data_IF_573574319925
#
_entry.id   IF_573574319925
#
_cell.length_a   1.000
_cell.length_b   1.000
_cell.length_c   1.000
_cell.angle_alpha   90.00
_cell.angle_beta   90.00
_cell.angle_gamma   90.00
#
_symmetry.space_group_name_H-M   'P 1'
#
loop_
_entity.id
_entity.type
_entity.pdbx_description
1 polymer ?
#
# COMPACT_ATOMS: atom_id res chain seq x y z
N UNK A 1 1.57 3.78 -41.99
CA UNK A 1 1.63 2.27 -41.23
C UNK A 1 1.23 1.42 -41.43
N UNK A 2 1.37 0.41 -42.02
CA UNK A 2 1.19 -1.34 -42.46
C UNK A 2 1.81 -1.79 -41.81
N UNK A 3 2.36 -2.45 -40.83
CA UNK A 3 2.81 -3.23 -40.46
C UNK A 3 2.54 -4.11 -39.34
N UNK A 4 1.77 -5.41 -39.90
CA UNK A 4 0.66 -5.90 -39.01
C UNK A 4 -0.31 -6.76 -39.71
N UNK A 5 -0.87 -8.01 -39.78
CA UNK A 5 -1.21 -8.79 -40.19
C UNK A 5 -2.31 -8.31 -40.85
N UNK A 6 -2.68 -8.03 -41.75
CA UNK A 6 -3.98 -7.29 -42.19
C UNK A 6 -5.45 -8.18 -42.06
N UNK A 7 -4.91 -9.85 -41.91
CA UNK A 7 -6.41 -10.83 -41.51
C UNK A 7 -6.42 -10.47 -39.95
N UNK A 8 -5.35 -10.10 -39.42
CA UNK A 8 -6.01 -9.99 -37.88
C UNK A 8 -6.71 -8.57 -37.86
N UNK A 9 -5.95 -7.67 -38.22
CA UNK A 9 -6.85 -6.21 -38.51
C UNK A 9 -8.34 -6.17 -38.55
N UNK A 10 -8.40 -7.19 -39.70
CA UNK A 10 -10.62 -7.40 -40.31
C UNK A 10 -11.34 -8.03 -39.05
N UNK A 11 -10.29 -9.20 -38.66
CA UNK A 11 -11.03 -9.54 -37.41
C UNK A 11 -11.66 -8.89 -36.23
N UNK A 12 -10.05 -8.65 -35.64
CA UNK A 12 -10.37 -7.26 -34.46
C UNK A 12 -11.64 -6.71 -35.17
N UNK A 13 -11.79 -5.59 -35.76
CA UNK A 13 -12.51 -4.80 -35.84
C UNK A 13 -13.78 -5.13 -36.37
N UNK A 14 -14.47 -6.68 -36.40
CA UNK A 14 -15.02 -7.51 -36.55
C UNK A 14 -15.60 -7.60 -35.34
N UNK A 15 -14.96 -7.83 -34.15
CA UNK A 15 -14.96 -8.05 -32.45
C UNK A 15 -14.82 -9.70 -32.58
N UNK A 16 -14.10 -10.29 -33.33
CA UNK A 16 -13.87 -11.68 -33.07
C UNK A 16 -12.42 -11.99 -32.32
N UNK A 17 -13.07 -13.37 -31.59
CA UNK A 17 -11.69 -13.75 -30.27
C UNK A 17 -10.93 -14.13 -30.93
N UNK A 18 -9.50 -13.32 -30.58
CA UNK A 18 -8.68 -14.44 -31.52
C UNK A 18 -7.87 -15.80 -30.58
N UNK A 19 -7.02 -16.57 -31.07
CA UNK A 19 -6.14 -17.26 -30.55
C UNK A 19 -5.19 -16.64 -29.90
N UNK A 20 -4.29 -17.43 -28.35
CA UNK A 20 -3.88 -16.70 -27.62
C UNK A 20 -2.61 -16.03 -28.23
N UNK A 21 -1.78 -17.31 -29.44
CA UNK A 21 -0.52 -16.77 -30.66
C UNK A 21 -0.60 -15.36 -31.43
N UNK A 22 -2.07 -15.34 -31.66
CA UNK A 22 -2.35 -14.13 -32.21
C UNK A 22 -2.33 -12.71 -31.85
N UNK A 23 -2.75 -13.27 -30.38
CA UNK A 23 -3.21 -11.88 -29.52
C UNK A 23 -1.83 -11.79 -28.76
N UNK A 24 -0.92 -12.39 -28.70
CA UNK A 24 0.58 -12.27 -28.45
C UNK A 24 1.52 -11.68 -29.62
N UNK A 25 1.50 -11.83 -30.91
CA UNK A 25 1.68 -11.79 -31.86
C UNK A 25 1.43 -10.10 -32.12
N UNK A 26 -0.16 -10.15 -31.73
CA UNK A 26 -0.08 -8.38 -31.46
C UNK A 26 0.80 -7.39 -30.84
N UNK A 27 0.68 -8.13 -29.26
CA UNK A 27 1.38 -7.51 -28.16
C UNK A 27 2.97 -7.26 -28.32
N UNK A 28 3.92 -8.26 -29.06
CA UNK A 28 5.25 -8.29 -29.75
C UNK A 28 5.25 -7.01 -30.97
N UNK A 29 4.56 -6.75 -31.75
CA UNK A 29 4.24 -6.01 -32.43
C UNK A 29 4.35 -4.34 -31.80
N UNK A 30 3.26 -4.20 -30.93
CA UNK A 30 3.34 -3.33 -30.02
C UNK A 30 4.27 -2.57 -29.29
N UNK A 31 4.73 -4.02 -28.50
CA UNK A 31 6.03 -4.13 -27.96
C UNK A 31 7.50 -3.11 -28.72
N UNK A 32 7.51 -3.66 -29.92
CA UNK A 32 8.54 -3.47 -30.48
C UNK A 32 8.70 -2.41 -31.47
N UNK A 33 7.43 -1.90 -31.36
CA UNK A 33 7.08 -0.21 -32.14
C UNK A 33 7.21 -0.49 -33.19
N UNK A 34 6.56 -1.55 -33.80
CA UNK A 34 5.87 -1.86 -35.19
C UNK A 34 4.44 -1.47 -35.22
N UNK A 35 3.95 -1.55 -33.83
CA UNK A 35 2.67 -0.68 -34.17
C UNK A 35 2.80 0.58 -32.92
N UNK A 36 2.14 1.62 -33.45
CA UNK A 36 2.45 2.52 -32.11
C UNK A 36 1.38 2.31 -30.95
N UNK A 37 0.18 1.59 -31.33
CA UNK A 37 -1.01 1.52 -30.05
C UNK A 37 -1.49 0.15 -30.06
N UNK A 38 -2.68 -0.27 -28.99
CA UNK A 38 -3.13 -1.70 -29.88
C UNK A 38 -4.04 -0.88 -30.16
N UNK A 39 -4.01 -2.40 -31.13
CA UNK A 39 -5.78 -2.00 -32.05
C UNK A 39 -7.33 -0.95 -31.29
N UNK A 40 -7.67 -0.68 -31.66
CA UNK A 40 -8.62 -0.31 -31.19
C UNK A 40 -8.56 0.65 -29.67
N UNK A 41 -7.58 0.63 -29.08
CA UNK A 41 -7.32 1.29 -27.90
C UNK A 41 -8.10 2.37 -26.81
N UNK A 42 -9.38 2.60 -27.63
CA UNK A 42 -10.31 3.82 -26.98
C UNK A 42 -11.41 3.28 -26.46
N UNK A 43 -11.89 3.68 -25.52
CA UNK A 43 -12.95 3.52 -24.47
C UNK A 43 -14.20 2.77 -25.05
N UNK A 44 -14.19 2.62 -26.39
CA UNK A 44 -15.45 1.78 -26.90
C UNK A 44 -15.11 0.67 -27.01
N UNK A 45 -16.66 -0.39 -27.03
CA UNK A 45 -16.64 -1.62 -26.81
C UNK A 45 -16.34 -2.40 -27.88
N UNK A 46 -15.74 -2.06 -28.22
CA UNK A 46 -15.43 -2.89 -29.91
C UNK A 46 -13.62 -2.45 -30.01
N UNK A 47 -13.14 -2.30 -28.60
CA UNK A 47 -11.71 -2.57 -28.41
C UNK A 47 -11.23 -4.11 -28.38
N UNK A 48 -9.91 -3.80 -29.21
CA UNK A 48 -8.85 -5.97 -28.63
C UNK A 48 -8.79 -6.09 -27.15
N UNK A 49 -8.76 -4.95 -26.62
CA UNK A 49 -8.79 -5.02 -24.91
C UNK A 49 -10.05 -5.21 -24.27
N UNK A 50 -10.86 -4.95 -25.56
CA UNK A 50 -12.94 -5.53 -24.29
C UNK A 50 -12.75 -6.98 -24.09
N UNK A 51 -12.12 -7.91 -25.04
CA UNK A 51 -12.09 -9.25 -24.82
C UNK A 51 -11.31 -9.60 -23.31
N UNK A 52 -12.33 -10.40 -22.64
CA UNK A 52 -11.67 -10.90 -21.81
C UNK A 52 -10.70 -11.97 -21.76
N UNK A 53 -10.70 -12.78 -22.57
CA UNK A 53 -9.31 -13.53 -22.93
C UNK A 53 -8.30 -12.78 -23.72
N UNK A 54 -8.31 -11.96 -24.18
CA UNK A 54 -7.15 -10.80 -24.42
C UNK A 54 -6.73 -10.06 -23.89
N UNK A 55 -7.54 -9.73 -22.60
CA UNK A 55 -6.71 -9.15 -21.56
C UNK A 55 -5.58 -10.42 -20.67
N UNK A 56 -6.26 -11.56 -20.55
CA UNK A 56 -5.67 -12.58 -19.76
C UNK A 56 -3.98 -12.97 -20.35
N UNK A 57 -4.68 -13.24 -21.75
CA UNK A 57 -3.30 -13.45 -22.05
C UNK A 57 -2.20 -12.67 -22.18
N UNK A 58 -2.10 -11.47 -22.31
CA UNK A 58 -1.27 -10.48 -22.39
C UNK A 58 -0.68 -10.22 -21.36
N UNK A 59 -1.59 -10.04 -20.23
CA UNK A 59 -1.34 -9.88 -18.45
C UNK A 59 -0.36 -10.89 -18.06
N UNK A 60 -0.86 -12.54 -19.13
CA UNK A 60 0.36 -13.75 -18.53
C UNK A 60 1.59 -13.45 -19.24
N UNK A 61 1.53 -13.22 -20.57
CA UNK A 61 2.65 -12.62 -21.03
C UNK A 61 3.72 -11.65 -20.52
N UNK A 62 3.17 -10.75 -20.42
CA UNK A 62 3.51 -9.52 -19.58
C UNK A 62 4.20 -9.99 -18.22
N UNK A 63 3.23 -11.06 -17.27
CA UNK A 63 4.11 -11.56 -16.52
C UNK A 63 5.11 -12.69 -16.13
N UNK A 64 4.90 -13.05 -17.53
CA UNK A 64 5.98 -14.41 -18.28
C UNK A 64 7.39 -13.64 -18.35
N UNK A 65 7.41 -12.62 -19.37
CA UNK A 65 8.38 -11.70 -19.71
C UNK A 65 9.16 -10.56 -18.68
N UNK A 66 8.44 -10.31 -17.75
CA UNK A 66 9.11 -10.01 -16.39
C UNK A 66 9.85 -10.80 -15.68
N UNK A 67 9.06 -12.00 -15.29
CA UNK A 67 10.20 -12.91 -14.57
C UNK A 67 11.25 -13.34 -15.10
N UNK A 68 10.97 -13.12 -16.74
CA UNK A 68 12.23 -13.89 -17.27
C UNK A 68 13.78 -13.01 -17.37
N UNK A 69 12.96 -11.85 -17.08
CA UNK A 69 14.16 -10.57 -16.92
C UNK A 69 14.94 -10.94 -16.25
N UNK A 70 13.62 -10.60 -14.93
CA UNK A 70 14.61 -11.24 -13.59
C UNK A 70 15.61 -12.43 -13.54
N UNK A 71 15.35 -13.68 -14.19
CA UNK A 71 16.05 -14.88 -14.05
C UNK A 71 17.23 -14.59 -14.71
N UNK A 72 17.50 -13.25 -15.42
CA UNK A 72 18.94 -12.93 -15.64
C UNK A 72 19.36 -11.87 -14.96
N UNK A 73 18.86 -11.50 -14.01
CA UNK A 73 19.33 -10.44 -12.90
C UNK A 73 19.14 -11.07 -11.49
N UNK A 74 20.34 -11.66 -11.16
CA UNK A 74 20.77 -12.37 -9.75
C UNK A 74 19.66 -12.66 -8.71
N UNK A 75 19.09 -13.22 -8.20
CA UNK A 75 17.99 -13.93 -7.52
C UNK A 75 17.49 -13.11 -6.18
N UNK A 76 17.75 -11.53 -6.04
CA UNK A 76 17.78 -10.60 -4.75
C UNK A 76 17.14 -9.37 -5.01
N UNK A 77 16.95 -8.89 -6.02
CA UNK A 77 16.33 -8.07 -6.24
C UNK A 77 14.52 -8.30 -7.39
N UNK A 78 14.24 -9.26 -6.79
CA UNK A 78 12.83 -8.98 -7.27
C UNK A 78 11.74 -8.27 -7.01
N UNK A 79 11.39 -7.02 -8.41
CA UNK A 79 11.23 -5.71 -8.65
C UNK A 79 10.10 -5.88 -9.49
N UNK A 80 9.03 -6.36 -8.65
CA UNK A 80 7.27 -6.63 -9.17
C UNK A 80 7.04 -5.45 -10.21
N UNK A 81 5.95 -5.89 -11.46
CA UNK A 81 6.25 -4.85 -12.21
C UNK A 81 5.68 -3.40 -11.54
N UNK A 82 6.22 -2.19 -11.91
CA UNK A 82 5.65 -0.83 -11.44
C UNK A 82 4.35 -0.28 -12.39
N UNK A 83 3.59 0.64 -12.33
CA UNK A 83 2.31 1.23 -13.07
C UNK A 83 3.50 1.50 -14.37
N UNK A 84 4.93 2.67 -14.23
CA UNK A 84 5.68 3.26 -15.28
C UNK A 84 6.07 1.50 -15.90
N UNK A 85 6.20 0.45 -15.86
CA UNK A 85 6.57 -0.74 -16.45
C UNK A 85 5.39 -1.22 -17.13
N UNK A 86 3.86 -0.99 -17.18
CA UNK A 86 3.21 -1.00 -17.63
C UNK A 86 2.76 -0.20 -18.84
N UNK A 87 3.22 1.41 -18.48
CA UNK A 87 3.25 2.68 -19.64
C UNK A 87 4.56 2.20 -20.54
N UNK A 88 5.29 2.02 -20.15
CA UNK A 88 6.55 1.36 -20.74
C UNK A 88 6.12 0.35 -21.99
N UNK A 89 5.38 -0.55 -21.90
CA UNK A 89 4.67 -1.92 -22.55
C UNK A 89 2.99 -1.21 -23.10
N UNK A 90 2.89 -0.13 -23.14
CA UNK A 90 2.10 0.49 -24.07
C UNK A 90 0.53 -0.28 -22.89
N UNK A 91 0.45 -0.52 -21.55
CA UNK A 91 -0.71 -1.51 -21.26
C UNK A 91 -1.58 -0.52 -20.24
N UNK A 92 -0.82 1.14 -19.73
CA UNK A 92 -1.46 1.57 -18.92
C UNK A 92 -3.25 1.98 -19.61
N UNK A 93 -3.56 2.23 -20.63
CA UNK A 93 -4.96 2.19 -21.01
C UNK A 93 -5.42 0.64 -20.40
N UNK A 94 -5.01 -0.37 -20.58
CA UNK A 94 -5.67 -1.50 -20.25
C UNK A 94 -6.02 -1.55 -18.40
N UNK A 95 -4.59 -1.27 -17.63
CA UNK A 95 -4.61 -0.84 -16.14
C UNK A 95 -5.85 0.05 -15.80
N UNK A 96 -5.97 0.89 -16.63
CA UNK A 96 -6.86 2.53 -16.37
C UNK A 96 -8.32 1.78 -16.53
N UNK A 97 -7.92 1.35 -17.39
CA UNK A 97 -10.12 0.83 -18.05
C UNK A 97 -10.64 -0.37 -17.11
N UNK A 98 -9.65 -1.32 -16.89
CA UNK A 98 -10.57 -2.78 -16.58
C UNK A 98 -9.83 -3.19 -15.08
N UNK A 99 -8.90 -2.55 -14.97
CA UNK A 99 -8.21 -3.02 -13.41
C UNK A 99 -8.23 -1.68 -12.79
N UNK A 100 -8.70 -0.88 -12.73
CA UNK A 100 -8.86 0.43 -11.63
C UNK A 100 -7.48 1.26 -11.92
N UNK A 101 -6.86 0.96 -12.55
CA UNK A 101 -5.34 1.32 -12.33
C UNK A 101 -4.07 0.44 -11.37
N UNK A 102 -4.65 -0.75 -11.31
CA UNK A 102 -4.41 -1.28 -10.65
C UNK A 102 -3.10 -2.74 -11.26
N UNK A 103 -2.39 -2.67 -11.31
CA UNK A 103 -1.48 -4.01 -11.17
C UNK A 103 -1.75 -5.17 -10.79
N UNK A 104 -2.22 -4.92 -9.29
CA UNK A 104 -2.77 -6.26 -8.74
C UNK A 104 -3.84 -6.71 -9.09
N UNK A 105 -5.14 -5.97 -9.59
CA UNK A 105 -6.18 -6.49 -10.03
C UNK A 105 -6.04 -6.91 -11.32
N UNK A 106 -5.19 -6.74 -12.33
CA UNK A 106 -4.80 -7.40 -13.41
C UNK A 106 -4.04 -8.92 -13.10
N UNK A 107 -3.40 -9.31 -12.31
CA UNK A 107 -2.26 -10.11 -11.09
C UNK A 107 -3.51 -11.11 -10.93
N UNK A 108 -4.46 -10.97 -9.88
CA UNK A 108 -5.92 -11.05 -9.35
C UNK A 108 -5.90 -11.99 -10.48
N UNK A 109 -6.91 -10.98 -11.52
CA UNK A 109 -7.69 -12.09 -12.79
C UNK A 109 -7.43 -12.79 -13.02
N UNK A 110 -6.03 -12.72 -13.29
CA UNK A 110 -4.84 -13.84 -14.46
C UNK A 110 -4.18 -15.12 -13.39
N UNK A 111 -4.75 -15.17 -12.06
CA UNK A 111 -4.98 -16.22 -11.00
C UNK A 111 -3.99 -16.44 -10.32
N UNK A 112 -2.68 -15.40 -10.18
CA UNK A 112 -2.02 -15.62 -9.01
C UNK A 112 -1.73 -15.66 -7.69
N UNK A 113 -3.21 -15.33 -7.21
CA UNK A 113 -3.57 -15.35 -5.84
C UNK A 113 -4.33 -16.79 -5.45
N UNK A 114 -4.47 -17.81 -6.89
CA UNK A 114 -5.00 -18.64 -6.86
C UNK A 114 -4.70 -20.37 -6.70
N UNK A 115 -4.32 -21.02 -5.28
CA UNK A 115 -3.16 -22.27 -5.62
C UNK A 115 -3.23 -22.95 -6.83
N UNK A 116 -4.93 -22.72 -7.28
CA UNK A 116 -4.97 -24.04 -8.77
C UNK A 116 -4.50 -23.72 -9.79
N UNK A 117 -4.21 -22.59 -10.23
CA UNK A 117 -3.85 -21.48 -11.02
C UNK A 117 -2.31 -21.73 -11.58
N UNK A 118 -2.17 -21.86 -12.58
CA UNK A 118 -0.71 -22.59 -13.26
C UNK A 118 0.14 -21.21 -12.86
N UNK A 119 -0.42 -19.63 -12.96
CA UNK A 119 0.24 -18.73 -12.55
C UNK A 119 0.15 -18.44 -11.23
N UNK A 120 -0.04 -19.56 -10.43
CA UNK A 120 0.15 -18.75 -8.81
C UNK A 120 1.70 -18.51 -8.31
N UNK A 121 1.21 -17.69 -7.35
CA UNK A 121 2.84 -17.47 -6.75
C UNK A 121 2.61 -16.86 -5.49
N UNK A 122 2.95 -17.73 -4.43
CA UNK A 122 2.66 -17.72 -3.10
C UNK A 122 3.47 -16.38 -2.38
N UNK A 123 4.01 -16.09 -2.76
CA UNK A 123 4.80 -14.58 -2.44
C UNK A 123 3.69 -13.64 -3.00
N UNK A 124 3.61 -13.39 -3.78
CA UNK A 124 2.51 -12.67 -3.96
C UNK A 124 1.08 -12.86 -3.25
N UNK A 125 0.18 -13.84 -3.39
CA UNK A 125 -0.89 -14.33 -2.25
C UNK A 125 -0.55 -13.57 -0.88
N UNK A 126 1.02 -13.46 -0.34
CA UNK A 126 0.86 -13.46 1.14
C UNK A 126 1.63 -12.09 1.33
N UNK A 127 2.03 -11.35 0.08
CA UNK A 127 2.60 -10.00 0.86
C UNK A 127 2.26 -9.19 -0.91
N UNK A 128 1.16 -9.11 -1.18
CA UNK A 128 1.04 -8.10 -2.71
C UNK A 128 1.59 -6.78 -2.73
N UNK A 129 1.69 -6.45 -1.49
CA UNK A 129 2.20 -4.98 -1.13
C UNK A 129 3.35 -4.87 -1.61
N UNK A 130 4.11 -5.97 -1.37
CA UNK A 130 5.72 -5.78 -1.86
C UNK A 130 5.55 -6.09 -3.33
N UNK A 131 4.83 -6.77 -3.82
CA UNK A 131 4.69 -6.67 -5.68
C UNK A 131 4.11 -5.90 -6.21
N UNK A 132 2.98 -4.78 -5.96
CA UNK A 132 2.22 -4.09 -6.68
C UNK A 132 3.35 -2.50 -5.79
N UNK A 133 3.31 -2.07 -6.38
CA UNK A 133 3.25 -0.03 -5.90
C UNK A 133 2.26 0.59 -5.66
N UNK A 134 0.90 -0.14 -6.08
CA UNK A 134 -0.22 0.15 -5.85
C UNK A 134 -1.58 -0.73 -5.85
N UNK A 135 -2.31 -0.64 -4.98
CA UNK A 135 -3.10 -1.81 -4.51
C UNK A 135 -4.53 -1.24 -4.86
N UNK A 136 -5.27 -1.54 -5.23
CA UNK A 136 -6.85 -0.95 -5.77
C UNK A 136 -6.96 -0.15 -4.08
N UNK A 137 -7.98 0.91 -4.26
CA UNK A 137 -7.85 1.81 -3.30
C UNK A 137 -9.36 1.04 -1.86
N UNK A 138 -9.72 -0.15 -2.51
CA UNK A 138 -10.84 -0.77 -1.16
C UNK A 138 -9.73 -2.05 -0.71
N UNK A 139 -8.37 -2.42 -1.43
CA UNK A 139 -7.79 -3.31 -0.85
C UNK A 139 -7.28 -3.17 1.02
N UNK A 140 -7.26 -2.23 1.14
CA UNK A 140 -6.80 -1.56 2.66
C UNK A 140 -8.21 -1.35 3.27
N UNK A 141 -9.55 -1.55 2.74
CA UNK A 141 -10.82 -1.79 3.49
C UNK A 141 -10.53 -3.22 4.28
N UNK A 142 -9.98 -4.33 3.70
CA UNK A 142 -10.06 -5.72 4.26
C UNK A 142 -9.12 -5.52 5.84
N UNK A 143 -9.63 -5.71 6.60
CA UNK A 143 -8.98 -5.55 8.08
C UNK A 143 -7.59 -6.90 7.68
N UNK A 144 -7.79 -7.84 7.51
CA UNK A 144 -6.92 -8.58 7.91
C UNK A 144 -5.66 -8.60 6.80
N UNK A 145 -6.17 -7.90 5.87
CA UNK A 145 -4.49 -7.02 4.85
C UNK A 145 -3.91 -6.32 6.02
N UNK A 146 -4.75 -5.16 6.21
CA UNK A 146 -4.43 -4.38 7.08
C UNK A 146 -2.87 -4.88 8.05
N UNK A 147 -3.73 -6.07 8.79
CA UNK A 147 -3.11 -6.50 10.19
C UNK A 147 -1.63 -7.54 9.25
N UNK A 148 -2.19 -8.07 8.58
CA UNK A 148 -1.05 -9.32 7.72
C UNK A 148 0.74 -7.81 7.28
N UNK A 149 -0.06 -6.63 6.78
CA UNK A 149 0.92 -6.14 6.39
C UNK A 149 2.15 -5.31 7.63
N UNK A 150 0.99 -5.08 8.65
CA UNK A 150 1.56 -4.32 9.72
C UNK A 150 2.23 -5.35 10.62
N UNK A 151 1.78 -6.89 10.44
CA UNK A 151 2.81 -8.09 11.25
C UNK A 151 4.18 -8.26 10.23
N UNK A 152 3.94 -8.24 8.78
CA UNK A 152 5.12 -8.12 8.03
C UNK A 152 6.15 -7.17 8.70
N UNK A 153 5.59 -5.74 7.84
CA UNK A 153 6.15 -4.69 8.67
C UNK A 153 7.04 -4.69 9.76
N UNK A 154 6.22 -5.04 10.94
CA UNK A 154 6.78 -5.13 12.27
C UNK A 154 8.37 -6.34 12.28
N UNK A 155 7.68 -7.43 11.87
CA UNK A 155 8.85 -8.33 11.46
C UNK A 155 9.94 -8.19 11.26
N UNK A 156 9.82 -7.72 9.71
CA UNK A 156 10.98 -6.74 8.80
C UNK A 156 11.59 -5.87 9.24
N UNK A 157 11.69 -5.18 10.00
CA UNK A 157 11.89 -3.86 10.87
C UNK A 157 12.87 -4.41 12.22
N UNK A 158 12.17 -5.62 12.93
CA UNK A 158 12.51 -6.24 14.16
C UNK A 158 14.01 -6.81 13.72
N UNK A 159 14.18 -7.35 12.44
CA UNK A 159 15.08 -8.06 12.08
C UNK A 159 16.26 -6.93 11.76
N UNK A 160 15.78 -5.88 11.84
CA UNK A 160 16.68 -4.66 11.49
C UNK A 160 17.20 -4.03 13.19
N UNK A 161 16.67 -4.82 14.20
CA UNK A 161 17.01 -4.03 15.36
C UNK A 161 16.11 -2.80 16.06
N UNK A 162 14.76 -2.92 15.25
CA UNK A 162 13.95 -1.75 15.81
C UNK A 162 12.99 -2.56 16.60
N UNK A 163 12.55 -1.61 17.50
CA UNK A 163 11.56 -1.94 18.69
C UNK A 163 10.10 -1.35 17.86
N UNK A 164 9.10 -1.91 18.25
CA UNK A 164 7.79 -1.64 17.89
C UNK A 164 7.44 -0.15 18.48
N UNK A 165 7.51 0.25 19.24
CA UNK A 165 7.47 1.53 19.88
C UNK A 165 8.28 2.74 19.10
N UNK A 166 9.43 2.36 18.40
CA UNK A 166 9.98 3.12 17.25
C UNK A 166 9.28 3.11 15.94
N UNK A 167 8.49 2.27 15.68
CA UNK A 167 7.81 2.40 14.35
C UNK A 167 6.78 3.47 13.93
N UNK A 168 7.40 4.10 13.34
CA UNK A 168 6.56 6.03 12.77
C UNK A 168 6.37 5.38 11.66
N UNK A 169 5.13 5.97 10.89
CA UNK A 169 4.40 6.51 10.12
C UNK A 169 5.16 6.65 8.17
N UNK A 170 6.29 7.34 8.89
CA UNK A 170 7.31 6.95 7.92
C UNK A 170 8.26 5.48 7.36
N UNK A 171 8.02 4.52 8.35
CA UNK A 171 8.49 3.47 8.05
C UNK A 171 7.05 2.58 7.06
N UNK A 172 6.42 2.60 7.09
CA UNK A 172 5.01 2.25 6.42
C UNK A 172 5.47 3.28 4.97
N UNK A 173 5.85 4.28 5.22
CA UNK A 173 5.79 4.31 3.97
C UNK A 173 6.97 4.24 3.10
N UNK A 174 7.85 3.63 3.77
CA UNK A 174 9.06 3.77 3.11
C UNK A 174 9.33 2.14 2.46
N UNK A 175 8.04 1.83 3.09
CA UNK A 175 7.86 0.24 2.51
C UNK A 175 6.30 0.03 1.85
N UNK A 176 6.02 1.36 1.01
CA UNK A 176 4.42 1.08 0.02
C UNK A 176 3.59 1.18 1.08
N UNK A 177 3.42 1.08 2.27
CA UNK A 177 2.28 0.94 3.01
C UNK A 177 1.98 2.00 3.79
N UNK A 178 1.78 3.21 2.98
CA UNK A 178 1.44 4.48 3.36
C UNK A 178 -0.04 5.09 3.11
N UNK A 179 -1.16 4.26 2.11
CA UNK A 179 -2.22 3.56 2.23
C UNK A 179 -3.27 3.17 3.08
N UNK A 180 -2.27 2.23 4.07
CA UNK A 180 -2.80 1.43 4.77
C UNK A 180 -2.87 2.45 6.19
N UNK A 181 -1.83 3.37 6.30
CA UNK A 181 -1.65 3.99 7.49
C UNK A 181 -2.28 5.27 7.36
N UNK A 182 -2.81 5.68 6.20
CA UNK A 182 -4.40 6.36 5.97
C UNK A 182 -5.59 5.99 6.47
N UNK A 183 -5.47 4.35 5.80
CA UNK A 183 -7.15 3.50 6.49
C UNK A 183 -6.97 3.49 7.81
N UNK A 184 -6.02 3.49 8.62
CA UNK A 184 -5.93 2.94 10.19
C UNK A 184 -6.28 4.45 10.63
N UNK A 185 -5.41 5.29 10.47
CA UNK A 185 -5.66 6.68 10.53
C UNK A 185 -4.44 7.11 11.68
N UNK A 186 -3.46 6.03 11.91
CA UNK A 186 -1.71 6.25 12.36
C UNK A 186 -1.28 4.93 12.19
N UNK A 187 -0.04 5.27 12.34
CA UNK A 187 0.72 3.71 12.77
C UNK A 187 0.72 3.00 14.05
N UNK A 188 0.33 3.96 15.09
CA UNK A 188 -0.37 3.13 16.44
C UNK A 188 -1.27 2.40 16.15
N UNK A 189 -2.32 3.22 15.64
CA UNK A 189 -3.55 2.13 15.40
C UNK A 189 -3.41 1.13 14.01
N UNK A 190 -2.78 1.14 13.29
CA UNK A 190 -2.01 -0.41 12.10
C UNK A 190 -1.64 -1.02 13.30
N UNK A 191 -0.76 -0.66 14.31
CA UNK A 191 0.24 -1.43 15.55
C UNK A 191 -1.07 -2.33 16.22
N UNK A 192 -1.55 -1.15 16.96
CA UNK A 192 -2.83 -1.85 17.73
C UNK A 192 -4.10 -2.80 17.06
N UNK A 193 -4.32 -2.37 16.15
CA UNK A 193 -5.09 -3.60 14.76
C UNK A 193 -4.56 -4.72 14.56
N UNK A 194 -3.25 -5.00 14.53
CA UNK A 194 -2.30 -5.54 14.59
C UNK A 194 -2.12 -6.78 15.63
N UNK A 195 -3.13 -6.41 16.94
CA UNK A 195 -2.10 -7.14 17.80
C UNK A 195 -1.13 -6.59 18.81
N UNK A 196 -0.47 -5.71 18.15
CA UNK A 196 0.37 -5.35 19.13
C UNK A 196 0.24 -4.21 20.42
N UNK A 197 0.68 -5.33 21.92
CA UNK A 197 0.57 -4.01 22.75
C UNK A 197 1.61 -2.84 23.25
N UNK A 198 1.16 -1.70 22.26
CA UNK A 198 2.01 -0.47 22.20
C UNK A 198 1.63 0.44 23.09
N UNK A 199 2.59 0.87 24.50
CA UNK A 199 1.96 2.12 25.22
C UNK A 199 2.46 3.33 23.96
N UNK A 200 1.03 3.97 23.74
CA UNK A 200 1.16 5.07 23.04
C UNK A 200 2.10 6.04 23.67
N UNK A 201 2.39 6.41 25.32
CA UNK A 201 3.17 7.00 25.83
C UNK A 201 4.51 6.84 25.97
N UNK A 202 5.19 5.65 25.54
CA UNK A 202 6.31 5.34 25.02
C UNK A 202 6.26 5.11 23.68
N UNK A 203 5.38 5.35 22.75
CA UNK A 203 5.75 5.79 21.10
C UNK A 203 6.58 7.10 20.56
N UNK A 204 7.66 6.85 19.84
CA UNK A 204 8.46 7.99 19.62
C UNK A 204 7.27 8.81 18.81
N UNK A 205 5.98 8.55 18.30
CA UNK A 205 5.22 9.43 17.16
C UNK A 205 3.86 8.94 17.42
N UNK A 206 3.59 9.80 18.45
CA UNK A 206 1.84 9.37 19.13
C UNK A 206 0.77 10.30 18.20
N UNK A 207 0.02 9.48 18.03
CA UNK A 207 -0.92 10.16 16.73
C UNK A 207 -1.38 11.47 17.41
N UNK A 208 -2.03 12.09 16.86
CA UNK A 208 -2.47 13.86 16.82
C UNK A 208 -3.69 13.97 17.62
N UNK A 209 -4.36 12.73 17.93
CA UNK A 209 -5.42 12.74 18.02
C UNK A 209 -5.49 12.01 19.83
N UNK A 210 -4.72 11.28 19.91
CA UNK A 210 -4.53 10.58 21.43
C UNK A 210 -4.26 11.42 22.40
N UNK A 211 -3.76 12.58 22.12
CA UNK A 211 -3.37 13.59 23.46
C UNK A 211 -4.31 14.54 23.35
N UNK A 212 -6.02 13.81 23.02
CA UNK A 212 -7.02 14.84 23.77
C UNK A 212 -7.08 15.13 25.26
N UNK A 213 -7.52 15.92 25.91
CA UNK A 213 -7.49 16.31 27.59
C UNK A 213 -7.71 15.23 28.40
N UNK A 214 -8.59 14.30 27.94
CA UNK A 214 -8.49 12.67 29.12
C UNK A 214 -7.33 11.99 29.28
N UNK A 215 -6.93 12.17 28.25
CA UNK A 215 -5.54 11.21 28.22
C UNK A 215 -3.91 12.09 28.69
N UNK A 216 -4.28 13.48 28.50
CA UNK A 216 -3.06 14.39 29.08
C UNK A 216 -3.49 14.16 30.61
N UNK A 217 -4.70 14.30 30.83
CA UNK A 217 -4.95 14.35 32.37
C UNK A 217 -4.65 12.85 33.27
N UNK A 218 -4.78 11.60 32.84
CA UNK A 218 -4.58 10.30 33.15
C UNK A 218 -2.83 9.94 33.16
N UNK A 219 -2.22 10.62 31.59
CA UNK A 219 -0.70 10.92 31.99
C UNK A 219 -0.07 11.70 33.06
N UNK A 220 -0.85 12.94 33.22
CA UNK A 220 -0.03 13.86 34.17
C UNK A 220 -0.22 13.05 35.74
N UNK A 221 -1.60 12.85 35.67
CA UNK A 221 -1.88 12.13 37.42
C UNK A 221 -1.17 10.87 37.39
N UNK A 222 -0.82 10.00 36.28
CA UNK A 222 0.10 8.75 36.35
C UNK A 222 1.54 9.17 36.87
N UNK A 223 1.76 10.03 36.14
CA UNK A 223 3.38 10.21 36.44
C UNK A 223 3.94 11.25 37.70
N UNK A 224 2.25 11.63 38.09
CA UNK A 224 2.89 12.58 39.68
C UNK A 224 3.02 11.19 40.52
N UNK A 225 2.06 10.52 40.26
CA UNK A 225 2.02 9.03 41.39
C UNK A 225 3.45 8.28 41.08
N UNK A 226 3.96 7.86 39.93
CA UNK A 226 4.67 7.54 39.65
C UNK A 226 6.70 8.29 40.64
N UNK A 227 6.44 9.16 40.05
CA UNK A 227 7.71 10.07 40.96
C UNK A 227 7.58 10.99 41.75
N UNK A 228 6.01 10.61 42.51
CA UNK A 228 6.21 10.67 44.13
C UNK A 228 6.09 12.49 44.29
N UNK A 229 6.30 13.46 43.18
CA UNK A 229 5.87 14.36 43.02
C UNK A 229 5.09 15.41 41.79
N UNK A 230 5.04 16.32 41.75
CA UNK A 230 4.36 17.39 41.31
C UNK A 230 5.66 16.88 39.81
N UNK A 231 4.86 17.10 38.35
CA UNK A 231 5.87 16.44 36.96
C UNK A 231 6.08 18.20 36.34
N UNK A 232 7.52 18.17 36.30
CA UNK A 232 8.10 19.47 35.55
C UNK A 232 8.27 19.03 34.37
N UNK A 233 9.18 20.23 33.89
CA UNK A 233 9.44 19.79 31.98
C UNK A 233 9.78 18.80 31.37
N UNK A 234 10.73 18.26 32.16
CA UNK A 234 11.67 17.27 31.73
C UNK A 234 10.87 15.72 32.31
N UNK A 235 9.94 16.08 33.00
CA UNK A 235 9.11 14.88 33.66
C UNK A 235 8.04 14.85 32.18
N UNK A 236 7.38 15.24 31.14
CA UNK A 236 6.74 15.39 30.82
C UNK A 236 6.93 15.60 29.62
N UNK A 237 6.27 14.67 28.14
CA UNK A 237 6.48 14.94 27.30
C UNK A 237 6.63 16.21 26.09
N UNK A 238 7.24 16.68 25.74
CA UNK A 238 7.27 18.18 24.79
C UNK A 238 5.79 18.28 24.01
N UNK A 239 5.36 17.26 22.95
CA UNK A 239 4.32 17.29 22.17
C UNK A 239 2.62 16.88 23.01
N UNK A 240 3.20 16.66 24.60
CA UNK A 240 2.14 16.69 25.67
C UNK A 240 1.85 18.08 25.83
N UNK A 241 2.96 18.91 26.60
CA UNK A 241 2.95 20.30 26.95
C UNK A 241 2.34 21.68 26.33
N UNK A 242 2.98 21.55 24.58
CA UNK A 242 2.66 22.02 23.43
C UNK A 242 1.40 22.28 23.16
N UNK A 243 0.47 21.09 23.25
CA UNK A 243 -0.68 20.84 23.65
C UNK A 243 -1.89 21.50 24.19
N UNK A 244 -1.27 21.20 25.78
CA UNK A 244 -1.99 21.65 26.77
C UNK A 244 -1.98 23.04 27.33
N UNK A 245 -0.42 23.96 26.71
CA UNK A 245 -0.18 25.03 26.54
C UNK A 245 0.94 25.04 28.05
N UNK A 246 1.53 24.11 27.89
CA UNK A 246 2.64 23.69 28.89
C UNK A 246 2.33 23.51 30.28
N UNK A 247 3.46 23.50 31.39
CA UNK A 247 3.12 22.12 32.18
C UNK A 247 2.20 22.92 33.23
N UNK A 248 2.28 24.10 33.65
CA UNK A 248 0.84 24.76 34.30
C UNK A 248 -0.37 24.48 33.86
N UNK A 249 -0.50 24.24 32.77
CA UNK A 249 -1.83 23.73 32.30
C UNK A 249 -2.24 22.60 32.25
N UNK A 250 -1.19 22.02 31.69
CA UNK A 250 -1.39 20.15 31.99
C UNK A 250 -1.50 19.70 33.55
N UNK A 251 -0.71 20.52 34.53
CA UNK A 251 -1.24 20.43 36.22
C UNK A 251 -2.51 20.76 36.08
N UNK A 252 -3.14 22.16 36.08
CA UNK A 252 -4.32 22.61 36.08
C UNK A 252 -4.90 21.53 35.49
N UNK A 253 -5.37 21.02 34.35
CA UNK A 253 -6.33 20.24 33.45
C UNK A 253 -5.95 18.86 34.34
N UNK A 254 -5.21 18.89 34.90
CA UNK A 254 -4.90 17.09 36.01
C UNK A 254 -5.37 17.35 37.19
N UNK A 255 -6.29 18.85 37.85
CA UNK A 255 -6.32 19.15 39.07
C UNK A 255 -4.84 19.17 40.16
N UNK A 256 -3.74 18.96 39.93
CA UNK A 256 -2.76 18.90 40.72
C UNK A 256 -2.31 20.14 41.17
N UNK A 257 -2.86 21.55 40.67
CA UNK A 257 -2.65 22.68 41.03
C UNK A 257 -3.85 23.24 41.18
N UNK A 258 -4.18 24.22 42.80
CA UNK A 258 -4.83 24.49 42.96
C UNK A 258 -4.94 26.03 42.09
N UNK A 259 -6.28 26.00 42.35
CA UNK A 259 -6.57 27.39 41.18
C UNK A 259 -6.34 28.53 42.29
N UNK A 260 -5.36 29.11 42.29
CA UNK A 260 -5.41 30.54 43.20
C UNK A 260 -7.11 31.26 43.47
N UNK A 261 -6.78 31.00 44.56
CA UNK A 261 -8.39 31.52 45.18
C UNK A 261 -8.31 32.81 44.94
N UNK A 262 -9.49 32.86 44.15
CA UNK A 262 -9.85 34.55 43.50
C UNK A 262 -9.89 35.22 45.07
N UNK A 263 -8.80 36.12 44.67
CA UNK A 263 -8.93 37.60 45.94
C UNK A 263 -9.80 38.58 46.02
N UNK A 264 -11.29 38.09 46.48
CA UNK A 264 -12.42 39.38 46.30
C UNK A 264 -12.06 40.39 47.06
#
# INVERSE_FOLDING_TARGET
MGLGNPDLERRIKAGETLSREEALEIWDDVRCGIRKQFPHNSHNSTSFLADPKHREYIGEAFVLGFRFNELIAEFNNWQCPRQTDFADAKLDGMLNIYYESSPYALFVYIGMINPKNPNYDAVFDKTPWLAVEKLPNSYWDNEENRINATKWLVKTLRHMGKKVEDIVSNDFKLNFLHELVDRSGSAYAALVEAGYDVDPTQMHQVPKAYWGKQNRIKFTTARAKEIGRLPGRADLPEWMLAKAGGVNAALKEAGLLISEAKSE
#
